data_IF_667838021013
#
_entry.id   IF_667838021013
#
_cell.length_a   1.000
_cell.length_b   1.000
_cell.length_c   1.000
_cell.angle_alpha   90.00
_cell.angle_beta   90.00
_cell.angle_gamma   90.00
#
_symmetry.space_group_name_H-M   'P 1'
#
loop_
_entity.id
_entity.type
_entity.pdbx_description
1 polymer ?
#
# COMPACT_ATOMS: atom_id res chain seq x y z
N UNK A 1 -0.14 4.33 10.26
CA UNK A 1 -1.26 2.98 10.47
C UNK A 1 0.06 2.29 10.05
N UNK A 2 0.11 0.90 10.48
CA UNK A 2 1.69 0.04 10.74
C UNK A 2 1.17 -1.18 10.34
N UNK A 3 1.78 -1.49 8.76
CA UNK A 3 1.42 -3.05 8.26
C UNK A 3 2.57 -4.11 8.54
N UNK A 4 2.06 -5.09 8.10
CA UNK A 4 2.84 -6.40 8.19
C UNK A 4 2.88 -7.01 7.06
N UNK A 5 3.69 -7.26 6.84
CA UNK A 5 4.40 -7.81 5.23
C UNK A 5 3.83 -9.28 5.32
N UNK A 6 3.54 -10.42 6.34
CA UNK A 6 3.01 -11.68 6.51
C UNK A 6 1.68 -11.41 6.43
N UNK A 7 1.00 -10.28 6.07
CA UNK A 7 -0.35 -10.24 6.04
C UNK A 7 -1.07 -9.74 4.73
N UNK A 8 -2.44 -10.03 4.50
CA UNK A 8 -2.97 -8.70 2.77
C UNK A 8 -2.94 -7.70 3.29
N UNK A 9 -3.15 -6.45 2.73
CA UNK A 9 -3.69 -5.16 3.26
C UNK A 9 -4.89 -4.89 2.04
N UNK A 10 -5.81 -4.86 3.44
CA UNK A 10 -7.18 -4.74 3.08
C UNK A 10 -7.20 -3.02 3.40
N UNK A 11 -8.21 -2.78 2.24
CA UNK A 11 -8.78 -1.16 2.41
C UNK A 11 -10.15 -0.61 1.71
N UNK A 12 -10.43 -0.07 1.52
CA UNK A 12 -11.84 0.41 0.92
C UNK A 12 -11.83 1.84 0.34
N UNK A 13 -12.25 2.43 -0.88
CA UNK A 13 -12.91 3.53 -1.38
C UNK A 13 -14.03 3.28 -1.64
N UNK A 14 -14.11 5.00 -0.71
CA UNK A 14 -15.20 5.39 -0.81
C UNK A 14 -15.35 6.86 -2.33
N UNK A 15 -16.57 6.55 -2.88
CA UNK A 15 -16.88 7.86 -3.99
C UNK A 15 -18.04 8.01 -3.76
N UNK A 16 -18.23 9.60 -3.49
CA UNK A 16 -19.59 10.06 -3.36
C UNK A 16 -20.04 11.11 -4.45
N UNK A 17 -20.81 11.03 -4.84
CA UNK A 17 -21.08 11.45 -6.23
C UNK A 17 -22.35 12.48 -5.86
N UNK A 18 -21.81 13.73 -5.43
CA UNK A 18 -22.47 15.15 -5.29
C UNK A 18 -23.77 15.55 -6.51
N UNK A 19 -23.72 14.63 -7.54
CA UNK A 19 -24.52 15.07 -9.07
C UNK A 19 -25.38 14.77 -8.92
N UNK A 20 -26.43 15.65 -9.31
CA UNK A 20 -27.90 15.24 -9.67
C UNK A 20 -28.12 14.45 -11.26
N UNK A 21 -27.13 14.14 -11.55
CA UNK A 21 -27.35 13.12 -12.65
C UNK A 21 -26.43 11.31 -12.44
N UNK A 22 -26.95 10.57 -12.63
CA UNK A 22 -26.19 9.39 -12.86
C UNK A 22 -24.63 9.39 -13.66
N UNK A 23 -23.88 8.90 -12.99
CA UNK A 23 -22.38 8.92 -13.31
C UNK A 23 -21.68 7.50 -13.65
N UNK A 24 -21.00 7.14 -14.47
CA UNK A 24 -20.16 5.89 -14.64
C UNK A 24 -19.09 6.46 -14.62
N UNK A 25 -18.33 6.33 -13.04
CA UNK A 25 -16.75 6.25 -12.64
C UNK A 25 -15.70 4.67 -13.28
N UNK A 26 -14.97 4.53 -13.31
CA UNK A 26 -13.86 4.25 -13.24
C UNK A 26 -13.03 4.04 -11.93
N UNK A 27 -13.12 3.56 -10.89
CA UNK A 27 -11.91 3.39 -10.02
C UNK A 27 -11.25 2.50 -9.75
N UNK A 28 -9.95 2.76 -9.62
CA UNK A 28 -8.76 2.27 -9.54
C UNK A 28 -7.87 2.26 -8.64
N UNK A 29 -7.31 1.09 -8.16
CA UNK A 29 -6.31 1.41 -6.81
C UNK A 29 -4.65 0.64 -7.28
N UNK A 30 -4.25 1.62 -7.15
CA UNK A 30 -2.40 1.20 -7.61
C UNK A 30 -1.94 0.94 -6.42
N UNK A 31 -0.32 -0.51 -6.37
CA UNK A 31 0.27 -0.17 -4.91
C UNK A 31 1.22 0.01 -5.21
N UNK A 32 1.92 0.79 -4.77
CA UNK A 32 3.66 0.88 -5.33
C UNK A 32 4.60 0.82 -4.33
N UNK A 33 5.65 -0.21 -4.51
CA UNK A 33 7.07 0.49 -3.29
C UNK A 33 7.71 1.55 -3.61
N UNK A 34 7.57 2.68 -2.82
CA UNK A 34 8.28 3.75 -3.34
C UNK A 34 9.60 3.94 -2.28
N UNK A 35 10.63 4.41 -2.37
CA UNK A 35 11.68 4.64 -1.62
C UNK A 35 11.47 5.91 -1.04
N UNK A 36 12.31 6.38 0.01
CA UNK A 36 12.14 7.42 1.10
C UNK A 36 11.96 8.72 0.65
N UNK A 37 12.30 8.72 -0.82
CA UNK A 37 12.44 9.93 -1.88
C UNK A 37 11.21 10.24 -2.33
N UNK A 38 10.38 9.54 -2.56
CA UNK A 38 8.75 9.28 -3.30
C UNK A 38 9.06 8.28 -4.71
N UNK A 39 10.34 8.12 -5.12
CA UNK A 39 10.15 7.59 -6.18
C UNK A 39 9.85 5.76 -6.48
N UNK A 40 8.99 5.86 -7.11
CA UNK A 40 8.72 4.06 -7.51
C UNK A 40 9.38 3.39 -7.98
N UNK A 41 9.48 2.72 -7.13
CA UNK A 41 10.35 0.97 -7.63
C UNK A 41 9.81 0.15 -8.08
N UNK A 42 8.31 -0.13 -7.80
CA UNK A 42 7.79 -1.30 -8.52
C UNK A 42 6.68 -1.33 -8.12
N UNK A 43 6.06 -1.49 -9.15
CA UNK A 43 4.05 -1.14 -9.10
C UNK A 43 3.74 -2.93 -8.45
N UNK A 44 3.67 -2.99 -7.80
CA UNK A 44 3.08 -4.72 -6.92
C UNK A 44 1.74 -4.90 -7.12
N UNK A 45 0.38 -3.87 -7.10
CA UNK A 45 -0.74 -4.36 -7.22
C UNK A 45 -1.98 -3.22 -7.84
N UNK A 46 -2.95 -3.95 -8.56
CA UNK A 46 -3.65 -2.82 -9.69
C UNK A 46 -5.02 -3.51 -9.43
N UNK A 47 -5.79 -3.12 -9.34
CA UNK A 47 -7.24 -2.87 -9.23
C UNK A 47 -8.27 -2.25 -9.55
N UNK A 48 -9.21 -2.55 -10.70
CA UNK A 48 -10.00 -1.79 -11.13
C UNK A 48 -11.42 -2.28 -10.90
N UNK A 49 -12.41 -1.43 -10.99
CA UNK A 49 -13.69 -1.74 -10.62
C UNK A 49 -14.17 -0.31 -11.90
N UNK A 50 -15.21 -0.67 -12.28
CA UNK A 50 -16.74 0.08 -13.55
C UNK A 50 -18.04 0.32 -11.96
N UNK A 51 -18.02 1.66 -11.55
CA UNK A 51 -19.30 1.78 -10.76
C UNK A 51 -20.16 2.74 -11.61
N UNK A 52 -21.24 2.32 -11.48
CA UNK A 52 -22.58 3.33 -11.56
C UNK A 52 -22.97 4.21 -10.33
N UNK A 53 -22.88 5.08 -10.30
CA UNK A 53 -23.31 5.67 -9.28
C UNK A 53 -24.35 6.71 -9.60
N UNK A 54 -25.61 6.63 -8.90
CA UNK A 54 -27.06 7.21 -8.90
C UNK A 54 -26.43 8.82 -8.51
N UNK A 55 -28.01 9.56 -8.77
CA UNK A 55 -27.73 10.56 -8.36
C UNK A 55 -27.62 10.85 -7.03
N UNK A 56 -26.28 11.76 -6.20
CA UNK A 56 -26.58 12.02 -4.70
C UNK A 56 -26.00 10.54 -4.35
N UNK A 57 -25.20 9.81 -4.51
CA UNK A 57 -25.00 8.54 -3.87
C UNK A 57 -23.49 8.45 -3.59
N UNK A 58 -23.03 7.85 -2.64
CA UNK A 58 -21.94 6.88 -2.82
C UNK A 58 -21.92 5.33 -2.70
N UNK A 59 -20.68 4.73 -3.22
CA UNK A 59 -20.30 3.59 -3.06
C UNK A 59 -19.42 3.45 -2.61
N UNK A 60 -18.80 2.37 -2.14
CA UNK A 60 -17.62 1.84 -1.12
C UNK A 60 -17.23 0.95 -2.21
N UNK A 61 -15.57 0.35 -2.91
CA UNK A 61 -15.19 -0.25 -3.14
C UNK A 61 -14.41 -1.12 -2.03
N UNK A 62 -14.44 -2.29 -2.02
CA UNK A 62 -13.68 -3.33 -1.07
C UNK A 62 -12.16 -3.68 -1.80
N UNK A 63 -11.21 -3.87 -0.95
CA UNK A 63 -9.94 -3.92 -1.98
C UNK A 63 -9.19 -4.83 -0.76
N UNK A 64 -8.52 -5.88 -1.26
CA UNK A 64 -6.90 -6.47 -0.56
C UNK A 64 -6.03 -6.95 -1.59
N UNK A 65 -4.71 -6.39 -1.02
CA UNK A 65 -3.83 -6.63 -1.45
C UNK A 65 -2.77 -8.16 -0.82
N UNK A 66 -3.03 -9.20 -1.76
CA UNK A 66 -2.24 -10.34 -1.34
C UNK A 66 -1.12 -9.90 -0.84
N UNK A 67 -0.57 -10.90 0.46
CA UNK A 67 0.68 -10.60 1.45
C UNK A 67 1.82 -11.01 -0.09
N UNK A 68 1.07 -12.09 -0.81
CA UNK A 68 2.72 -13.14 -1.62
C UNK A 68 2.86 -11.67 -2.41
N UNK A 69 2.23 -10.74 -3.19
CA UNK A 69 2.52 -9.93 -4.11
C UNK A 69 3.63 -8.62 -3.38
N UNK A 70 3.54 -8.66 -2.06
CA UNK A 70 4.43 -8.26 -1.06
C UNK A 70 5.78 -8.81 -1.01
N UNK A 71 5.86 -10.05 -0.52
CA UNK A 71 6.58 -10.79 0.02
C UNK A 71 8.01 -10.48 -0.17
N UNK A 72 8.49 -10.83 -1.39
CA UNK A 72 9.29 -11.17 -1.88
C UNK A 72 9.99 -9.39 -2.86
N UNK A 73 9.63 -8.51 -2.33
CA UNK A 73 9.98 -7.59 -3.12
C UNK A 73 10.62 -6.42 -2.22
N UNK A 74 10.35 -6.63 -1.11
CA UNK A 74 11.21 -5.79 -0.10
C UNK A 74 12.70 -6.01 -0.47
N UNK A 75 13.81 -5.07 -1.05
CA UNK A 75 15.01 -5.29 -0.58
C UNK A 75 15.33 -4.23 0.29
N UNK A 76 14.75 -3.16 1.06
CA UNK A 76 15.50 -2.14 1.50
C UNK A 76 13.87 -1.80 2.59
N UNK A 77 14.14 -0.30 2.93
CA UNK A 77 13.38 0.20 3.75
C UNK A 77 12.62 1.21 2.91
N UNK A 78 11.78 0.41 2.25
CA UNK A 78 10.40 0.99 0.99
C UNK A 78 9.32 1.25 2.09
N UNK A 79 8.48 2.12 1.36
CA UNK A 79 7.47 2.30 2.06
C UNK A 79 6.54 2.12 0.75
N UNK A 80 5.07 1.78 0.70
CA UNK A 80 3.93 1.37 0.59
C UNK A 80 3.16 2.57 -0.11
N UNK A 81 3.03 2.85 -1.15
CA UNK A 81 2.03 3.69 -1.49
C UNK A 81 0.95 3.35 -2.04
N UNK A 82 -0.26 3.92 -1.51
CA UNK A 82 -1.59 3.41 -1.77
C UNK A 82 -1.92 4.65 -2.87
N UNK A 83 -2.15 4.31 -4.14
CA UNK A 83 -2.89 5.46 -5.22
C UNK A 83 -4.34 4.78 -5.48
N UNK A 84 -5.22 5.57 -4.94
CA UNK A 84 -6.45 5.87 -5.48
C UNK A 84 -6.97 6.75 -6.19
N UNK A 85 -7.77 6.42 -7.58
CA UNK A 85 -8.23 7.20 -8.70
C UNK A 85 -9.43 6.81 -9.36
N UNK A 86 -10.06 7.29 -9.26
CA UNK A 86 -11.48 7.41 -10.23
C UNK A 86 -11.66 8.52 -11.10
N UNK A 87 -12.30 7.81 -11.97
CA UNK A 87 -12.18 8.75 -13.62
C UNK A 87 -13.56 8.48 -13.84
N UNK A 88 -14.04 9.78 -14.09
CA UNK A 88 -15.70 9.57 -14.89
C UNK A 88 -15.53 9.54 -16.12
N UNK A 89 -16.35 8.55 -16.70
CA UNK A 89 -16.18 8.43 -18.09
C UNK A 89 -16.51 9.53 -18.95
N UNK A 90 -17.70 10.25 -18.32
CA UNK A 90 -18.53 10.70 -19.42
C UNK A 90 -17.61 12.48 -19.43
N UNK A 91 -16.94 13.07 -18.76
CA UNK A 91 -16.69 14.29 -18.69
C UNK A 91 -15.23 14.20 -18.57
N UNK A 92 -13.99 12.82 -18.34
CA UNK A 92 -12.96 12.69 -18.49
C UNK A 92 -12.50 13.28 -16.99
N UNK A 93 -13.62 13.64 -16.23
CA UNK A 93 -12.88 14.02 -14.50
C UNK A 93 -12.22 13.50 -13.86
N UNK A 94 -10.94 13.75 -13.06
CA UNK A 94 -10.11 12.76 -13.05
C UNK A 94 -10.20 13.19 -11.11
N UNK A 95 -10.01 12.48 -10.22
CA UNK A 95 -10.21 12.45 -8.70
C UNK A 95 -8.85 11.31 -8.13
N UNK A 96 -7.86 11.86 -7.50
CA UNK A 96 -6.59 10.94 -6.96
C UNK A 96 -7.15 11.63 -5.85
N UNK A 97 -6.34 10.41 -4.65
CA UNK A 97 -5.52 10.10 -3.21
C UNK A 97 -4.97 9.31 -3.11
N UNK A 98 -3.80 9.98 -1.89
CA UNK A 98 -2.92 8.83 -2.03
C UNK A 98 -2.31 8.85 -0.65
N UNK A 99 -2.28 7.39 0.11
CA UNK A 99 -1.22 7.09 0.77
C UNK A 99 -0.48 6.25 1.57
N UNK A 100 0.71 6.88 1.96
CA UNK A 100 2.20 6.14 2.27
C UNK A 100 2.09 5.40 3.63
N UNK A 101 2.32 3.98 3.52
CA UNK A 101 2.19 2.82 4.94
C UNK A 101 3.41 2.71 4.45
N UNK A 102 4.08 2.99 5.85
CA UNK A 102 5.32 2.67 6.07
C UNK A 102 5.11 0.87 7.08
N UNK A 103 6.74 0.11 6.32
CA UNK A 103 6.35 -1.59 6.88
C UNK A 103 6.82 -1.22 8.86
N UNK A 104 6.36 -1.61 9.15
CA UNK A 104 6.89 -2.51 10.67
C UNK A 104 7.43 -3.88 10.93
N UNK A 105 8.83 -2.77 11.11
CA UNK A 105 9.96 -4.11 11.13
C UNK A 105 9.77 -5.12 12.60
N UNK A 106 10.09 -5.96 12.35
CA UNK A 106 10.55 -6.68 13.66
C UNK A 106 11.39 -6.25 14.86
N UNK A 107 11.27 -6.06 16.00
CA UNK A 107 12.64 -5.30 16.21
C UNK A 107 13.49 -6.61 16.90
N UNK A 108 14.50 -6.65 16.53
CA UNK A 108 15.65 -7.35 16.12
C UNK A 108 16.56 -6.66 17.32
N UNK A 109 16.87 -7.05 18.63
CA UNK A 109 17.96 -7.17 19.38
C UNK A 109 19.41 -8.05 19.19
N UNK A 110 20.72 -7.56 18.81
CA UNK A 110 21.86 -8.53 18.83
C UNK A 110 22.85 -7.91 19.81
N UNK A 111 23.03 -9.33 20.73
CA UNK A 111 23.78 -8.52 21.79
C UNK A 111 25.42 -9.63 21.85
N UNK A 112 26.65 -8.47 21.78
CA UNK A 112 27.27 -9.01 22.12
C UNK A 112 28.03 -10.02 23.52
N UNK A 113 28.01 -11.50 23.15
CA UNK A 113 28.51 -11.82 24.64
C UNK A 113 30.19 -11.80 24.56
N UNK A 114 30.52 -11.00 25.62
CA UNK A 114 32.05 -10.89 25.81
C UNK A 114 32.72 -12.48 26.43
N UNK A 115 33.05 -12.85 26.09
CA UNK A 115 33.99 -14.24 26.45
C UNK A 115 35.21 -13.77 27.00
N UNK A 116 35.08 -13.54 28.42
CA UNK A 116 36.72 -13.49 29.39
C UNK A 116 36.71 -14.99 29.88
N UNK A 117 38.48 -14.78 29.24
CA UNK A 117 38.85 -16.21 29.96
C UNK A 117 39.38 -17.20 29.18
N UNK A 118 40.06 -17.21 28.00
CA UNK A 118 40.99 -17.94 27.39
C UNK A 118 42.21 -18.14 28.07
N UNK A 119 42.50 -18.54 28.82
CA UNK A 119 43.95 -19.08 29.84
C UNK A 119 44.70 -19.75 28.63
N UNK A 120 45.59 -18.81 27.50
CA UNK A 120 46.45 -19.88 27.20
C UNK A 120 47.67 -19.68 28.08
N UNK A 121 47.57 -20.82 28.43
CA UNK A 121 49.23 -21.36 28.85
C UNK A 121 50.11 -21.45 28.20
N UNK A 122 51.01 -20.74 28.41
CA UNK A 122 52.56 -20.40 27.42
C UNK A 122 53.20 -21.25 28.39
N UNK A 123 53.65 -22.58 27.83
CA UNK A 123 54.41 -23.66 28.22
C UNK A 123 56.25 -22.69 28.01
#
# INVERSE_FOLDING_TARGET
>A
MQIRIDRPIAGHLAIASKSSLERTVTARIQVDLTSYTGLVIAHVYLFEELLILKPKQSETVMFSVPADCLRDMFTEDWDITITALARVLHTDERFYTQQVLTLLKPTLSIKKVHFSNLAFAIV
#
